data_IF_945653010042
#
_entry.id   IF_945653010042
#
_cell.length_a   1.000
_cell.length_b   1.000
_cell.length_c   1.000
_cell.angle_alpha   90.00
_cell.angle_beta   90.00
_cell.angle_gamma   90.00
#
_symmetry.space_group_name_H-M   'P 1'
#
loop_
_entity.id
_entity.type
_entity.pdbx_description
1 polymer ?
#
# COMPACT_ATOMS: atom_id res chain seq x y z
N UNK A 1 -14.36 24.49 -16.24
CA UNK A 1 -15.00 23.05 -15.57
C UNK A 1 -14.86 23.31 -13.85
N UNK A 2 -13.88 23.92 -13.28
CA UNK A 2 -13.78 24.25 -12.05
C UNK A 2 -13.94 26.04 -11.80
N UNK A 3 -15.50 26.37 -11.58
CA UNK A 3 -16.09 27.49 -11.12
C UNK A 3 -16.11 27.02 -10.05
N UNK A 4 -15.86 28.17 -8.51
CA UNK A 4 -15.98 28.27 -7.67
C UNK A 4 -17.66 28.06 -7.41
N UNK A 5 -18.05 28.99 -7.75
CA UNK A 5 -19.57 29.08 -7.72
C UNK A 5 -20.33 27.28 -7.98
N UNK A 6 -21.23 27.05 -7.07
CA UNK A 6 -21.43 25.73 -7.14
C UNK A 6 -22.33 25.79 -8.17
N UNK A 7 -23.51 26.88 -8.49
CA UNK A 7 -24.55 26.70 -9.26
C UNK A 7 -24.12 27.17 -10.93
N UNK A 8 -22.81 27.70 -10.91
CA UNK A 8 -22.72 28.00 -12.38
C UNK A 8 -21.28 27.35 -12.79
N UNK A 9 -21.07 26.02 -12.34
CA UNK A 9 -20.34 24.79 -12.70
C UNK A 9 -20.99 23.77 -13.67
N UNK A 10 -19.97 23.59 -14.75
CA UNK A 10 -21.04 22.98 -15.36
C UNK A 10 -20.99 21.61 -15.18
N UNK A 11 -22.26 21.08 -15.79
CA UNK A 11 -22.93 19.59 -15.17
C UNK A 11 -22.18 18.56 -16.57
N UNK A 12 -22.71 17.32 -15.40
CA UNK A 12 -22.33 16.11 -15.65
C UNK A 12 -22.44 16.20 -17.52
N UNK A 13 -23.91 16.45 -17.77
CA UNK A 13 -24.51 16.23 -19.42
C UNK A 13 -23.33 17.07 -19.66
N UNK A 14 -23.23 18.93 -19.44
CA UNK A 14 -22.49 19.24 -20.37
C UNK A 14 -21.31 19.28 -20.57
N UNK A 15 -20.54 18.22 -19.69
CA UNK A 15 -18.86 17.69 -19.79
C UNK A 15 -19.14 17.03 -21.12
N UNK A 16 -20.05 15.79 -20.94
CA UNK A 16 -20.23 15.25 -22.30
C UNK A 16 -20.58 15.26 -23.24
N UNK A 17 -21.32 16.71 -23.38
CA UNK A 17 -21.14 17.51 -24.84
C UNK A 17 -19.94 18.08 -24.97
N UNK A 18 -18.90 18.53 -24.40
CA UNK A 18 -17.82 19.12 -24.33
C UNK A 18 -16.76 18.69 -25.29
N UNK A 19 -16.60 19.70 -26.30
CA UNK A 19 -15.89 19.48 -27.76
C UNK A 19 -14.41 18.88 -27.04
N UNK A 20 -13.45 19.16 -25.84
CA UNK A 20 -12.63 18.46 -25.05
C UNK A 20 -12.83 16.95 -24.74
N UNK A 21 -14.11 16.80 -24.20
CA UNK A 21 -14.26 15.92 -23.47
C UNK A 21 -15.14 14.95 -24.65
N UNK A 22 -15.11 14.63 -25.88
CA UNK A 22 -15.53 14.06 -26.94
C UNK A 22 -14.51 13.74 -27.58
N UNK A 23 -13.20 14.33 -27.82
CA UNK A 23 -11.49 13.99 -28.25
C UNK A 23 -11.30 12.56 -28.28
N UNK A 24 -11.51 11.68 -28.72
CA UNK A 24 -11.04 10.08 -28.68
C UNK A 24 -11.90 9.11 -27.83
N UNK A 25 -12.91 9.95 -27.68
CA UNK A 25 -13.96 9.08 -26.49
C UNK A 25 -14.57 8.26 -27.03
N UNK A 26 -14.17 6.89 -26.40
CA UNK A 26 -14.74 5.60 -26.79
C UNK A 26 -15.72 5.41 -25.72
N UNK A 27 -17.07 5.44 -25.64
CA UNK A 27 -17.90 4.71 -24.39
C UNK A 27 -17.55 3.52 -24.68
N UNK A 28 -17.44 3.07 -23.28
CA UNK A 28 -17.19 2.00 -22.82
C UNK A 28 -18.79 1.42 -22.72
N UNK A 29 -19.46 0.34 -23.82
CA UNK A 29 -20.07 -0.03 -23.94
C UNK A 29 -20.47 -1.47 -22.54
N UNK A 30 -20.67 -0.72 -21.25
CA UNK A 30 -20.73 -1.22 -20.09
C UNK A 30 -22.25 -1.09 -19.74
N UNK A 31 -22.83 -2.39 -19.73
CA UNK A 31 -23.82 -3.03 -19.50
C UNK A 31 -25.01 -1.51 -18.39
N UNK A 32 -26.13 -1.02 -19.14
CA UNK A 32 -26.74 -0.55 -17.76
C UNK A 32 -27.23 -1.36 -16.96
N UNK A 33 -26.75 -1.21 -15.54
CA UNK A 33 -26.81 -1.74 -14.39
C UNK A 33 -28.39 -1.86 -14.38
N UNK A 34 -29.40 -2.23 -14.75
CA UNK A 34 -30.74 -2.72 -14.44
C UNK A 34 -30.79 -3.22 -13.20
N UNK A 35 -30.94 -2.93 -11.86
CA UNK A 35 -30.53 -3.01 -10.54
C UNK A 35 -31.62 -4.19 -10.26
N UNK A 36 -31.27 -5.52 -10.60
CA UNK A 36 -31.96 -6.79 -10.31
C UNK A 36 -30.88 -7.83 -9.74
N UNK A 37 -30.37 -7.68 -8.89
CA UNK A 37 -29.86 -9.24 -8.41
C UNK A 37 -30.69 -9.92 -7.72
N UNK A 38 -30.96 -11.02 -8.61
CA UNK A 38 -31.62 -12.06 -8.09
C UNK A 38 -30.26 -12.81 -7.21
N UNK A 39 -30.50 -13.42 -6.19
CA UNK A 39 -29.47 -13.79 -5.44
C UNK A 39 -30.30 -15.21 -4.83
N UNK A 40 -30.14 -16.23 -6.17
CA UNK A 40 -30.84 -17.59 -5.05
C UNK A 40 -29.78 -18.49 -5.84
N UNK A 41 -29.07 -19.24 -4.40
CA UNK A 41 -29.05 -20.61 -4.60
C UNK A 41 -27.82 -21.19 -5.04
N UNK A 42 -26.65 -21.12 -3.88
CA UNK A 42 -25.97 -22.39 -3.77
C UNK A 42 -25.46 -22.72 -2.55
N UNK A 43 -25.68 -23.06 -1.41
CA UNK A 43 -25.57 -23.19 0.23
C UNK A 43 -25.06 -24.23 0.72
N UNK A 44 -24.48 -25.10 -0.62
CA UNK A 44 -24.12 -26.71 -0.34
C UNK A 44 -23.35 -26.67 -0.61
N UNK A 45 -22.27 -26.60 -0.45
CA UNK A 45 -20.80 -26.96 -0.62
C UNK A 45 -20.15 -27.05 1.22
N UNK A 46 -20.49 -26.49 1.88
CA UNK A 46 -20.04 -26.52 3.44
C UNK A 46 -20.49 -27.13 4.62
N UNK A 47 -20.96 -28.75 3.74
CA UNK A 47 -21.53 -29.75 4.59
C UNK A 47 -20.78 -30.90 4.27
N UNK A 48 -19.17 -31.53 5.44
CA UNK A 48 -19.46 -32.85 5.77
C UNK A 48 -17.23 -32.74 5.68
N UNK A 49 -16.98 -32.27 6.44
CA UNK A 49 -16.12 -33.23 7.32
C UNK A 49 -15.09 -32.73 7.84
N UNK A 50 -15.76 -33.18 9.17
CA UNK A 50 -14.31 -33.01 10.29
C UNK A 50 -12.72 -33.90 10.17
N UNK A 51 -12.40 -33.32 9.72
CA UNK A 51 -10.70 -33.53 10.26
C UNK A 51 -10.26 -33.45 11.14
N UNK A 52 -9.53 -33.46 12.30
CA UNK A 52 -9.12 -32.89 13.42
C UNK A 52 -7.30 -32.95 12.59
N UNK A 53 -6.93 -32.16 11.59
CA UNK A 53 -5.29 -31.19 11.99
C UNK A 53 -5.38 -30.21 13.06
N UNK A 54 -4.84 -30.73 13.66
CA UNK A 54 -3.59 -30.05 14.48
C UNK A 54 -3.62 -28.83 14.23
N UNK A 55 -4.25 -27.82 14.32
CA UNK A 55 -4.01 -25.93 13.78
C UNK A 55 -2.81 -26.00 15.22
N UNK A 56 -1.50 -26.13 15.22
CA UNK A 56 -0.48 -25.30 16.08
C UNK A 56 -0.93 -23.89 15.96
N UNK A 57 -1.56 -23.37 17.22
CA UNK A 57 -1.86 -22.23 17.41
C UNK A 57 -1.03 -21.50 16.68
N UNK A 58 -0.86 -21.02 15.47
CA UNK A 58 0.57 -20.14 15.49
C UNK A 58 0.19 -18.88 15.83
N UNK A 59 0.38 -18.08 16.91
CA UNK A 59 0.12 -17.18 17.92
C UNK A 59 0.07 -15.84 16.68
N UNK A 60 -0.52 -15.28 16.72
CA UNK A 60 -0.66 -13.99 15.63
C UNK A 60 0.10 -12.81 16.13
N UNK A 61 1.41 -13.58 16.58
CA UNK A 61 2.35 -12.49 17.53
C UNK A 61 3.83 -12.59 16.34
N UNK A 62 3.81 -13.78 15.45
CA UNK A 62 4.70 -13.91 14.40
C UNK A 62 5.17 -13.17 13.46
N UNK A 63 5.88 -12.35 13.22
CA UNK A 63 5.98 -11.48 12.27
C UNK A 63 6.57 -12.86 10.42
N UNK A 64 6.42 -14.15 10.93
CA UNK A 64 6.90 -14.87 10.18
C UNK A 64 5.57 -15.41 8.80
N UNK A 65 6.23 -15.35 7.50
CA UNK A 65 5.29 -15.42 6.94
C UNK A 65 6.16 -17.04 6.09
N UNK A 66 5.42 -17.73 4.73
CA UNK A 66 5.40 -18.88 4.45
C UNK A 66 5.96 -18.63 3.24
N UNK A 67 6.45 -19.66 2.33
CA UNK A 67 6.85 -19.22 1.10
C UNK A 67 5.30 -18.87 -0.12
N UNK A 68 4.29 -19.26 0.53
CA UNK A 68 3.33 -18.94 -0.81
C UNK A 68 2.90 -17.39 0.05
N UNK A 69 2.56 -17.15 0.92
CA UNK A 69 2.58 -15.75 1.61
C UNK A 69 3.80 -14.48 0.96
N UNK A 70 4.87 -14.82 1.03
CA UNK A 70 6.31 -14.59 0.18
C UNK A 70 5.80 -14.64 -1.30
N UNK A 71 5.71 -15.86 -1.90
CA UNK A 71 5.47 -15.50 -3.10
C UNK A 71 3.89 -14.71 -3.79
N UNK A 72 2.52 -14.73 -2.98
CA UNK A 72 1.62 -13.78 -3.54
C UNK A 72 2.03 -12.88 -2.97
N UNK A 73 2.88 -12.64 -2.12
CA UNK A 73 3.24 -10.89 -1.81
C UNK A 73 4.23 -9.93 -2.95
N UNK A 74 4.64 -10.92 -3.87
CA UNK A 74 5.52 -10.20 -4.88
C UNK A 74 4.74 -9.95 -6.46
N UNK A 75 3.60 -10.88 -6.11
CA UNK A 75 2.49 -10.73 -7.55
C UNK A 75 1.70 -9.41 -7.40
N UNK A 76 1.88 -8.48 -6.82
CA UNK A 76 0.90 -7.31 -6.41
C UNK A 76 0.89 -6.49 -7.71
N UNK A 77 -0.75 -6.61 -8.37
CA UNK A 77 -1.15 -6.15 -9.63
C UNK A 77 -2.03 -4.56 -8.74
N UNK A 78 -1.75 -3.75 -7.53
CA UNK A 78 -1.83 -2.97 -7.15
C UNK A 78 -2.16 -1.95 -8.30
N UNK A 79 -0.50 -1.79 -8.61
CA UNK A 79 -0.07 -0.80 -9.56
C UNK A 79 -0.63 -0.70 -11.07
N UNK A 80 -1.41 -2.03 -11.41
CA UNK A 80 -2.35 -1.73 -12.86
C UNK A 80 -3.76 -0.18 -12.44
N UNK A 81 -3.97 -0.32 -11.63
CA UNK A 81 -5.08 0.22 -11.16
C UNK A 81 -4.88 1.89 -10.46
N UNK A 82 -3.62 2.21 -9.98
CA UNK A 82 -2.88 3.26 -9.45
C UNK A 82 -2.49 4.33 -10.34
N UNK A 83 -3.63 5.91 -10.24
CA UNK A 83 -3.11 7.00 -11.32
C UNK A 83 -2.14 7.62 -11.06
N UNK A 84 -0.54 6.79 -11.13
CA UNK A 84 0.63 7.79 -11.32
C UNK A 84 0.54 8.49 -9.92
N UNK A 85 0.74 7.69 -9.06
CA UNK A 85 0.61 8.32 -7.39
C UNK A 85 1.76 7.57 -7.32
N UNK A 86 3.06 7.94 -6.69
CA UNK A 86 4.24 7.54 -5.97
C UNK A 86 3.98 7.44 -4.78
N UNK A 87 2.96 7.45 -4.42
CA UNK A 87 2.50 7.14 -2.95
C UNK A 87 2.59 5.55 -2.14
N UNK A 88 2.04 4.91 -3.13
CA UNK A 88 2.03 3.72 -2.07
C UNK A 88 3.31 2.77 -2.95
N UNK A 89 4.70 2.86 -3.60
CA UNK A 89 5.38 2.48 -3.78
C UNK A 89 6.40 1.89 -2.64
N UNK A 90 6.11 0.37 -2.69
CA UNK A 90 6.75 -0.67 -1.43
C UNK A 90 7.99 -1.27 -2.16
N UNK A 91 8.89 -1.35 -1.41
CA UNK A 91 10.31 -1.57 -2.22
C UNK A 91 10.56 -2.62 -0.84
N UNK A 92 11.07 -3.81 -1.38
CA UNK A 92 11.43 -4.96 -0.81
C UNK A 92 12.93 -5.88 -0.85
N UNK A 93 13.30 -6.16 0.22
CA UNK A 93 14.95 -6.31 0.16
C UNK A 93 15.16 -7.56 1.31
N UNK A 94 15.99 -8.58 0.70
CA UNK A 94 15.74 -9.79 1.34
C UNK A 94 17.41 -9.42 2.57
N UNK A 95 17.28 -10.60 3.56
CA UNK A 95 18.60 -10.60 4.52
C UNK A 95 18.88 -11.60 5.02
N UNK A 96 20.43 -12.48 4.51
CA UNK A 96 20.67 -13.35 5.52
C UNK A 96 20.89 -13.22 6.64
N UNK A 97 19.94 -12.50 7.61
CA UNK A 97 20.45 -12.20 9.12
C UNK A 97 19.05 -12.52 9.74
N UNK A 98 18.89 -12.74 11.26
CA UNK A 98 17.73 -12.75 11.99
C UNK A 98 17.23 -11.48 12.11
N UNK A 99 15.85 -11.63 12.34
CA UNK A 99 14.80 -10.50 12.50
C UNK A 99 15.84 -9.47 13.27
N UNK A 100 16.14 -9.79 14.41
CA UNK A 100 16.90 -8.93 15.68
C UNK A 100 18.39 -8.27 15.32
N UNK A 101 18.68 -8.73 14.10
CA UNK A 101 20.26 -8.72 13.66
C UNK A 101 19.77 -7.50 12.62
N UNK A 102 18.42 -8.02 11.77
CA UNK A 102 18.23 -7.60 10.65
C UNK A 102 18.00 -5.35 11.26
N UNK A 103 17.14 -5.48 12.30
CA UNK A 103 16.70 -4.16 12.52
C UNK A 103 17.79 -3.44 13.63
N UNK A 104 19.21 -4.08 14.42
CA UNK A 104 20.27 -3.04 14.28
C UNK A 104 20.61 -2.70 13.54
N UNK A 105 21.01 -3.06 12.81
CA UNK A 105 21.64 -2.70 11.08
C UNK A 105 20.70 -1.74 10.70
N UNK A 106 19.49 -2.06 10.25
CA UNK A 106 18.87 -0.59 9.99
C UNK A 106 18.57 1.04 10.98
N UNK A 107 18.76 0.71 12.30
CA UNK A 107 18.92 1.42 12.95
C UNK A 107 20.48 1.92 12.69
N UNK A 108 21.71 0.83 13.11
CA UNK A 108 23.09 1.43 12.53
C UNK A 108 23.10 2.36 11.22
N UNK A 109 22.57 2.14 10.14
CA UNK A 109 22.57 2.42 8.99
C UNK A 109 21.33 4.16 8.91
N UNK A 110 20.42 4.16 10.07
CA UNK A 110 20.19 5.31 10.10
C UNK A 110 20.37 6.53 10.36
N UNK A 111 21.16 5.84 11.70
CA UNK A 111 22.05 6.70 12.64
C UNK A 111 23.35 7.46 11.99
N UNK A 112 23.83 6.54 11.18
CA UNK A 112 25.04 7.15 9.80
C UNK A 112 24.12 8.40 8.83
N UNK A 113 23.19 8.45 8.89
CA UNK A 113 22.41 9.30 7.73
C UNK A 113 21.57 10.56 8.49
N UNK A 114 21.47 10.82 9.77
CA UNK A 114 20.51 11.64 10.50
C UNK A 114 19.55 11.35 10.40
N UNK A 115 18.97 9.92 10.44
CA UNK A 115 17.65 10.01 10.71
C UNK A 115 17.49 8.82 12.10
N UNK A 116 16.47 9.58 12.35
CA UNK A 116 15.55 9.09 13.77
C UNK A 116 15.03 7.84 13.49
N UNK A 117 15.11 6.56 13.97
CA UNK A 117 14.07 5.27 14.11
C UNK A 117 13.02 5.16 16.12
N UNK A 118 12.06 5.14 15.64
CA UNK A 118 11.25 4.57 16.25
C UNK A 118 10.59 3.11 16.18
N UNK A 119 10.84 2.24 17.03
CA UNK A 119 10.03 1.32 16.93
C UNK A 119 8.54 1.53 17.11
N UNK A 120 7.44 0.87 16.64
CA UNK A 120 6.31 0.97 16.55
C UNK A 120 5.83 -0.31 17.30
N UNK A 121 6.69 -1.90 17.05
CA UNK A 121 7.04 -2.74 17.33
C UNK A 121 8.30 -3.82 17.35
N UNK A 122 7.75 -5.10 17.82
CA UNK A 122 9.33 -6.41 17.59
C UNK A 122 9.57 -6.20 16.10
N UNK A 123 8.97 -5.48 15.22
CA UNK A 123 8.90 -5.92 13.52
C UNK A 123 9.09 -5.18 12.95
N UNK A 124 8.67 -4.04 13.36
CA UNK A 124 8.07 -2.96 12.46
C UNK A 124 8.63 -1.48 12.72
N UNK A 125 9.12 -0.69 12.55
CA UNK A 125 10.02 0.78 13.00
C UNK A 125 9.35 1.95 11.68
N UNK A 126 9.17 3.35 12.18
CA UNK A 126 8.86 4.47 11.66
C UNK A 126 10.46 5.10 11.03
N UNK A 127 10.68 6.12 10.44
CA UNK A 127 12.10 6.50 9.84
C UNK A 127 11.79 7.75 9.90
N UNK A 128 12.61 8.68 10.57
CA UNK A 128 12.09 9.94 9.86
C UNK A 128 13.28 10.93 10.15
N UNK A 129 13.17 12.39 9.74
CA UNK A 129 14.55 13.57 9.58
C UNK A 129 14.60 13.46 10.89
N UNK A 130 15.89 13.69 11.50
CA UNK A 130 15.95 14.30 12.59
C UNK A 130 16.63 15.89 12.54
N UNK A 131 16.39 16.14 11.72
CA UNK A 131 16.58 17.88 12.04
C UNK A 131 15.33 19.09 10.77
N UNK A 132 14.58 19.10 11.17
CA UNK A 132 13.84 19.93 10.81
C UNK A 132 14.22 21.17 9.92
N UNK A 133 14.40 21.12 8.82
CA UNK A 133 15.35 22.05 7.99
C UNK A 133 14.23 23.12 7.77
N UNK A 134 14.62 24.53 7.75
CA UNK A 134 14.07 25.24 8.01
C UNK A 134 13.10 25.85 6.01
N UNK A 135 11.68 25.97 5.85
CA UNK A 135 10.80 26.35 5.11
C UNK A 135 11.53 26.11 2.59
N UNK A 136 12.34 25.88 3.18
CA UNK A 136 12.89 26.09 1.31
C UNK A 136 13.44 24.32 0.65
N UNK A 137 13.37 23.39 1.63
CA UNK A 137 13.94 21.73 1.19
C UNK A 137 12.74 20.96 1.19
N UNK A 138 12.63 20.24 0.32
CA UNK A 138 12.26 19.03 0.09
C UNK A 138 11.73 17.75 0.68
N UNK A 139 10.65 17.56 0.30
CA UNK A 139 10.40 16.12 0.49
C UNK A 139 10.21 15.51 1.79
N UNK A 140 9.28 15.55 2.21
CA UNK A 140 9.44 15.12 3.93
C UNK A 140 9.04 13.18 3.54
N UNK A 141 9.70 12.36 3.82
CA UNK A 141 9.36 11.22 3.68
C UNK A 141 10.03 10.48 4.54
N UNK A 142 8.10 10.22 5.88
CA UNK A 142 8.50 9.62 6.98
C UNK A 142 8.59 8.21 6.49
N UNK A 143 9.27 7.21 6.50
CA UNK A 143 9.18 5.73 6.27
C UNK A 143 8.59 5.22 6.99
N UNK A 144 8.51 3.84 6.74
CA UNK A 144 7.93 2.89 7.79
C UNK A 144 9.09 1.46 6.90
N UNK A 145 9.78 0.86 8.08
CA UNK A 145 10.39 -0.24 7.38
C UNK A 145 9.95 -1.63 8.45
N UNK A 146 9.35 -3.17 7.83
CA UNK A 146 9.22 -3.96 8.72
C UNK A 146 9.92 -4.69 8.21
N UNK A 147 10.16 -5.65 8.79
CA UNK A 147 10.86 -6.97 9.23
C UNK A 147 10.67 -7.97 9.06
N UNK A 148 9.91 -8.88 8.25
CA UNK A 148 9.15 -10.19 8.54
C UNK A 148 10.23 -11.74 7.97
N UNK A 149 10.29 -12.44 9.27
CA UNK A 149 10.62 -13.72 9.04
C UNK A 149 10.27 -14.68 7.80
N UNK A 150 11.19 -14.99 7.22
CA UNK A 150 10.95 -16.18 6.27
C UNK A 150 11.80 -17.38 6.60
N UNK A 151 12.85 -17.40 7.39
CA UNK A 151 13.40 -18.83 7.85
C UNK A 151 14.41 -18.12 9.12
N UNK A 152 14.50 -19.04 9.58
CA UNK A 152 15.52 -18.80 10.89
C UNK A 152 16.68 -17.85 10.96
N UNK A 153 17.25 -17.57 10.04
CA UNK A 153 18.53 -16.89 9.57
C UNK A 153 18.19 -15.63 8.51
N UNK A 154 16.72 -16.18 7.73
CA UNK A 154 16.43 -14.95 6.40
C UNK A 154 15.58 -14.27 7.00
N UNK A 155 15.21 -12.81 6.71
CA UNK A 155 14.09 -12.21 6.35
C UNK A 155 14.31 -11.33 5.90
N UNK A 156 12.71 -10.45 5.10
CA UNK A 156 12.31 -9.59 3.95
C UNK A 156 12.08 -8.55 4.70
N UNK A 157 12.65 -7.38 4.53
CA UNK A 157 12.69 -6.08 4.60
C UNK A 157 11.56 -5.82 3.76
N UNK A 158 10.65 -4.98 3.78
CA UNK A 158 9.37 -4.10 3.10
C UNK A 158 9.66 -2.45 3.91
N UNK A 159 9.60 -1.82 2.73
CA UNK A 159 10.19 -0.41 3.00
C UNK A 159 9.13 0.28 2.14
N UNK A 160 8.53 0.92 2.93
CA UNK A 160 7.51 1.78 2.52
C UNK A 160 6.91 3.29 3.13
N UNK A 161 6.69 4.16 2.73
CA UNK A 161 6.33 5.65 2.75
C UNK A 161 4.92 5.64 3.55
N UNK A 162 5.21 6.28 4.61
CA UNK A 162 4.40 6.26 5.50
C UNK A 162 3.47 7.53 5.32
N UNK A 163 1.62 6.99 5.00
CA UNK A 163 1.05 7.77 5.00
C UNK A 163 1.07 9.64 5.88
N UNK A 164 1.61 10.26 4.90
CA UNK A 164 1.72 11.82 5.09
C UNK A 164 2.54 12.75 3.95
N UNK A 165 2.25 12.49 3.37
CA UNK A 165 3.06 13.68 1.70
C UNK A 165 1.70 14.18 1.51
N UNK A 166 1.87 15.93 1.55
CA UNK A 166 1.17 16.62 0.98
C UNK A 166 1.61 16.90 -0.56
N UNK A 167 1.63 16.44 -1.88
CA UNK A 167 2.00 16.39 -2.99
C UNK A 167 1.80 17.88 -3.08
N UNK A 168 3.72 18.68 -3.51
CA UNK A 168 2.81 19.92 -3.44
C UNK A 168 2.07 20.54 -4.66
N UNK A 169 1.29 21.03 -4.63
CA UNK A 169 0.43 21.93 -6.16
C UNK A 169 1.69 22.70 -6.94
N UNK A 170 2.37 22.24 -8.29
CA UNK A 170 2.78 22.57 -8.83
C UNK A 170 1.87 23.70 -9.62
N UNK A 171 1.63 24.94 -9.46
CA UNK A 171 1.25 25.89 -10.45
C UNK A 171 1.62 25.68 -11.39
N UNK A 172 0.85 25.97 -12.54
CA UNK A 172 1.22 26.05 -14.32
C UNK A 172 1.03 27.62 -14.76
#
# INVERSE_FOLDING_TARGET
MLDPHAKRRIRIPEIIEDPWFQTDYVPSCGYICDEKIYLDDDNTAFDSVEKNDAETKIAKSSSFINAFQLIAMSHDLSGLFEEKDDEKKKTRLGSKHTVKETIKKIEAAAMGVRLSVVRTNNFKMKIHPTQKMTRCSRSYYDLSAEVIEVAPTNCVVEISKSAGELTIYKEA
#
